data_IF_372865275450
#
_entry.id   IF_372865275450
#
_cell.length_a   1.000
_cell.length_b   1.000
_cell.length_c   1.000
_cell.angle_alpha   90.00
_cell.angle_beta   90.00
_cell.angle_gamma   90.00
#
_symmetry.space_group_name_H-M   'P 1'
#
loop_
_entity.id
_entity.type
_entity.pdbx_description
1 polymer ?
#
# COMPACT_ATOMS: atom_id res chain seq x y z
N UNK A 1 0.47 -35.50 41.63
CA UNK A 1 0.88 -36.11 40.43
C UNK A 1 -0.40 -35.43 39.59
N UNK A 2 -0.33 -34.40 38.77
CA UNK A 2 -1.52 -34.07 38.64
C UNK A 2 -1.57 -34.90 36.72
N UNK A 3 -2.45 -35.84 36.93
CA UNK A 3 -3.30 -36.86 35.84
C UNK A 3 -3.95 -35.42 34.78
N UNK A 4 -2.78 -34.50 34.17
CA UNK A 4 -3.89 -33.97 33.42
C UNK A 4 -4.15 -34.38 32.72
N UNK A 5 -5.12 -34.08 31.31
CA UNK A 5 -6.00 -34.12 29.97
C UNK A 5 -4.93 -35.04 29.33
N UNK A 6 -4.72 -36.14 28.72
CA UNK A 6 -3.77 -36.82 27.56
C UNK A 6 -3.68 -36.16 26.83
N UNK A 7 -2.11 -35.72 25.98
CA UNK A 7 -2.22 -34.99 25.28
C UNK A 7 -2.74 -35.77 23.43
N UNK A 8 -3.80 -34.92 22.70
CA UNK A 8 -4.37 -35.93 21.53
C UNK A 8 -3.23 -36.44 20.55
N UNK A 9 -2.07 -35.95 20.77
CA UNK A 9 -0.87 -35.87 19.90
C UNK A 9 -1.37 -35.34 18.48
N UNK A 10 -1.05 -36.53 17.25
CA UNK A 10 -1.20 -35.95 16.07
C UNK A 10 -3.24 -36.27 15.53
N UNK A 11 -3.60 -36.93 16.83
CA UNK A 11 -5.41 -36.61 16.23
C UNK A 11 -5.73 -36.00 16.50
N UNK A 12 -5.51 -34.47 17.08
CA UNK A 12 -5.77 -33.24 17.63
C UNK A 12 -5.96 -32.70 15.92
N UNK A 13 -6.24 -33.43 14.43
CA UNK A 13 -5.99 -32.93 13.50
C UNK A 13 -7.96 -33.32 13.38
N UNK A 14 -8.64 -34.32 13.99
CA UNK A 14 -9.93 -34.83 13.69
C UNK A 14 -10.56 -33.88 14.07
N UNK A 15 -10.02 -32.83 14.47
CA UNK A 15 -11.16 -31.30 15.31
C UNK A 15 -11.04 -30.20 14.50
N UNK A 16 -9.95 -30.40 13.40
CA UNK A 16 -10.05 -29.28 12.69
C UNK A 16 -11.33 -29.34 11.53
N UNK A 17 -11.62 -28.24 11.06
CA UNK A 17 -12.54 -27.95 9.70
C UNK A 17 -11.97 -28.30 8.62
N UNK A 18 -12.20 -29.07 7.47
CA UNK A 18 -12.17 -29.17 6.42
C UNK A 18 -12.28 -30.63 5.63
N UNK A 19 -11.92 -30.84 4.58
CA UNK A 19 -12.01 -32.32 4.43
C UNK A 19 -11.35 -33.12 4.45
N UNK A 20 -12.19 -34.39 4.64
CA UNK A 20 -11.30 -35.58 5.92
C UNK A 20 -10.15 -36.35 4.75
N UNK A 21 -9.77 -36.46 3.87
CA UNK A 21 -8.56 -36.73 3.40
C UNK A 21 -7.33 -35.69 3.80
N UNK A 22 -7.37 -34.30 3.22
CA UNK A 22 -6.81 -33.27 4.06
C UNK A 22 -6.57 -33.56 5.35
N UNK A 23 -7.34 -33.79 6.58
CA UNK A 23 -6.75 -33.96 7.38
C UNK A 23 -5.88 -35.45 7.96
N UNK A 24 -6.18 -36.56 7.05
CA UNK A 24 -5.82 -37.66 7.23
C UNK A 24 -4.44 -37.61 6.57
N UNK A 25 -3.95 -36.72 5.55
CA UNK A 25 -2.75 -35.71 5.11
C UNK A 25 -2.30 -35.69 6.06
N UNK A 26 -2.78 -34.24 7.09
CA UNK A 26 -1.77 -33.40 8.78
C UNK A 26 -1.67 -34.42 9.13
N UNK A 27 -2.51 -34.97 9.44
CA UNK A 27 -2.02 -35.93 10.46
C UNK A 27 -1.29 -36.78 10.34
N UNK A 28 -0.93 -37.36 9.12
CA UNK A 28 0.28 -38.12 8.93
C UNK A 28 1.53 -37.88 9.38
N UNK A 29 1.63 -36.32 8.47
CA UNK A 29 2.80 -35.17 8.67
C UNK A 29 3.04 -35.11 10.20
N UNK A 30 2.31 -34.73 11.24
CA UNK A 30 2.02 -34.49 12.50
C UNK A 30 2.85 -36.19 13.48
N UNK A 31 2.34 -37.36 12.73
CA UNK A 31 2.64 -38.33 13.42
C UNK A 31 4.43 -38.49 12.81
N UNK A 32 4.97 -38.40 11.75
CA UNK A 32 6.18 -38.18 11.82
C UNK A 32 6.81 -37.09 12.43
N UNK A 33 6.61 -36.10 12.79
CA UNK A 33 7.03 -34.84 13.78
C UNK A 33 6.98 -35.52 15.15
N UNK A 34 6.19 -36.13 15.23
CA UNK A 34 5.88 -36.76 16.85
C UNK A 34 6.86 -38.10 16.76
N UNK A 35 7.45 -38.49 15.53
CA UNK A 35 8.61 -39.79 15.79
C UNK A 35 7.52 -41.35 16.18
N UNK A 36 6.52 -41.18 15.28
CA UNK A 36 5.11 -42.17 15.07
C UNK A 36 5.29 -42.85 14.12
N UNK A 37 5.81 -42.22 12.97
CA UNK A 37 5.81 -43.16 11.78
C UNK A 37 7.24 -42.63 11.14
N UNK A 38 7.82 -43.11 10.19
CA UNK A 38 8.78 -43.19 9.21
C UNK A 38 8.44 -42.32 8.29
N UNK A 39 9.58 -41.70 7.30
CA UNK A 39 9.29 -40.75 6.45
C UNK A 39 8.93 -41.15 4.81
N UNK A 40 9.48 -42.58 5.45
CA UNK A 40 9.16 -43.42 4.39
C UNK A 40 8.06 -44.24 4.13
N UNK A 41 7.48 -44.99 5.45
CA UNK A 41 5.98 -44.97 5.45
C UNK A 41 4.91 -43.94 5.71
N UNK A 42 5.48 -42.86 5.68
CA UNK A 42 4.27 -41.57 5.69
C UNK A 42 4.68 -41.18 3.99
N UNK A 43 5.53 -41.39 3.13
CA UNK A 43 5.43 -41.40 2.09
C UNK A 43 4.54 -42.04 1.15
N UNK A 44 5.07 -43.40 1.79
CA UNK A 44 3.87 -45.06 1.27
C UNK A 44 2.70 -44.63 1.35
N UNK A 45 2.15 -44.02 2.27
CA UNK A 45 0.42 -43.99 2.73
C UNK A 45 0.06 -42.70 2.40
N UNK A 46 0.78 -41.79 1.65
CA UNK A 46 0.59 -40.38 1.13
C UNK A 46 0.70 -40.86 -0.37
N UNK A 47 1.49 -41.55 -0.89
CA UNK A 47 1.41 -41.52 -2.37
C UNK A 47 2.63 -40.58 -3.00
N UNK A 48 2.85 -40.05 -2.20
CA UNK A 48 4.22 -38.92 -2.66
C UNK A 48 5.61 -39.41 -2.30
N UNK A 49 6.35 -38.75 -3.15
CA UNK A 49 8.13 -38.86 -3.03
C UNK A 49 8.54 -38.24 -2.16
N UNK A 50 9.53 -38.41 -1.83
CA UNK A 50 10.52 -38.23 -0.28
C UNK A 50 10.17 -36.72 -0.37
N UNK A 51 10.78 -36.32 -1.92
CA UNK A 51 11.32 -34.70 -1.84
C UNK A 51 9.82 -34.00 -2.13
N UNK A 52 8.56 -34.14 -1.97
CA UNK A 52 7.17 -33.71 -2.43
C UNK A 52 7.10 -33.92 -0.60
N UNK A 53 7.45 -34.59 -0.18
CA UNK A 53 6.89 -34.96 1.51
C UNK A 53 7.64 -33.98 2.40
N UNK A 54 8.81 -34.01 2.20
CA UNK A 54 10.05 -32.85 2.90
C UNK A 54 9.42 -31.29 2.47
N UNK A 55 8.86 -31.33 1.03
CA UNK A 55 8.17 -29.58 0.76
C UNK A 55 7.06 -29.33 1.15
N UNK A 56 6.46 -30.76 1.11
CA UNK A 56 5.01 -30.40 2.14
C UNK A 56 5.14 -29.71 3.35
N UNK A 57 6.14 -30.46 4.47
CA UNK A 57 6.35 -30.30 5.74
C UNK A 57 6.71 -29.00 5.86
N UNK A 58 7.58 -28.83 5.39
CA UNK A 58 8.76 -27.07 5.18
C UNK A 58 7.27 -26.04 4.97
N UNK A 59 6.51 -26.56 3.89
CA UNK A 59 5.50 -25.52 4.25
C UNK A 59 4.65 -25.12 4.47
N UNK A 60 4.26 -26.48 5.35
CA UNK A 60 3.51 -26.61 6.81
C UNK A 60 4.02 -25.85 7.78
N UNK A 61 5.01 -26.21 8.32
CA UNK A 61 5.97 -25.65 9.28
C UNK A 61 6.13 -24.06 8.90
N UNK A 62 6.37 -23.43 8.26
CA UNK A 62 6.91 -22.13 7.52
C UNK A 62 5.70 -21.15 7.77
N UNK A 63 4.34 -22.39 7.66
CA UNK A 63 3.11 -21.43 7.67
C UNK A 63 2.68 -21.84 9.26
N UNK A 64 2.71 -22.48 9.82
CA UNK A 64 2.74 -22.31 11.53
C UNK A 64 3.25 -21.63 12.59
N UNK A 65 4.32 -21.36 11.73
CA UNK A 65 5.76 -19.98 12.16
C UNK A 65 4.89 -18.69 11.78
N UNK A 66 4.65 -18.57 10.83
CA UNK A 66 4.14 -17.09 10.45
C UNK A 66 2.99 -17.05 11.01
N UNK A 67 1.73 -17.73 11.04
CA UNK A 67 0.92 -17.76 12.31
C UNK A 67 1.14 -17.29 13.43
N UNK A 68 2.06 -18.18 13.84
CA UNK A 68 2.68 -17.59 15.36
C UNK A 68 3.64 -16.01 15.69
N UNK A 69 3.73 -15.95 14.54
CA UNK A 69 4.54 -14.33 14.94
C UNK A 69 3.31 -13.32 15.66
N UNK A 70 4.08 -12.15 16.52
CA UNK A 70 3.00 -11.52 17.39
C UNK A 70 2.61 -10.45 16.28
N UNK A 71 1.63 -10.62 15.92
CA UNK A 71 0.70 -9.38 15.20
C UNK A 71 0.47 -8.68 16.34
N UNK A 72 -0.21 -7.41 16.23
CA UNK A 72 -0.57 -6.25 17.08
C UNK A 72 -1.67 -6.77 17.03
N UNK A 73 -2.16 -6.76 18.48
CA UNK A 73 -3.29 -7.14 18.78
C UNK A 73 -4.36 -6.00 18.64
N UNK A 74 -5.18 -6.75 17.84
CA UNK A 74 -6.27 -5.95 16.81
C UNK A 74 -7.05 -6.63 15.91
N UNK A 75 -8.07 -6.46 15.93
CA UNK A 75 -8.74 -6.45 14.07
C UNK A 75 -7.80 -6.22 13.12
N UNK A 76 -7.25 -7.18 11.99
CA UNK A 76 -6.67 -6.27 10.67
C UNK A 76 -7.02 -5.36 10.42
N UNK A 77 -6.75 -3.98 10.03
CA UNK A 77 -7.34 -3.20 9.01
C UNK A 77 -8.32 -3.79 8.16
N UNK A 78 -10.09 -3.67 8.21
CA UNK A 78 -10.75 -4.30 7.05
C UNK A 78 -10.31 -3.75 5.81
N UNK A 79 -9.77 -4.69 4.97
CA UNK A 79 -9.41 -4.22 3.74
C UNK A 79 -11.07 -3.71 2.53
N UNK A 80 -11.02 -2.37 2.61
CA UNK A 80 -11.78 -1.45 2.35
C UNK A 80 -13.02 -2.27 1.49
N UNK A 81 -13.99 -3.12 1.86
CA UNK A 81 -14.90 -3.49 1.14
C UNK A 81 -15.38 -2.55 -0.14
N UNK A 82 -16.22 -3.61 -0.91
CA UNK A 82 -16.95 -2.84 -2.22
C UNK A 82 -18.18 -2.14 -1.65
N UNK A 83 -18.60 -2.25 -0.77
CA UNK A 83 -19.80 -0.97 0.24
C UNK A 83 -19.00 0.08 0.31
N UNK A 84 -17.70 -0.26 1.58
CA UNK A 84 -17.16 1.18 1.80
C UNK A 84 -16.70 1.91 0.77
N UNK A 85 -16.39 1.58 -0.76
CA UNK A 85 -15.72 2.31 -1.55
C UNK A 85 -16.76 2.62 -2.00
N UNK A 86 -18.01 2.02 -2.41
CA UNK A 86 -19.45 2.78 -2.81
C UNK A 86 -19.57 3.91 -2.02
N UNK A 87 -19.69 3.40 -0.91
CA UNK A 87 -20.16 4.86 0.28
C UNK A 87 -19.29 5.83 0.18
N UNK A 88 -17.88 5.80 0.11
CA UNK A 88 -17.23 6.74 0.14
C UNK A 88 -17.11 7.70 -1.28
N UNK A 89 -17.38 6.83 -2.38
CA UNK A 89 -17.75 7.11 -3.55
C UNK A 89 -19.09 8.34 -3.08
N UNK A 90 -20.18 7.80 -3.64
CA UNK A 90 -21.33 7.97 -3.20
C UNK A 90 -21.01 9.67 -2.69
N UNK A 91 -20.82 9.58 -1.11
CA UNK A 91 -20.45 10.44 -0.80
C UNK A 91 -19.87 11.52 -1.15
N UNK A 92 -18.67 11.49 -1.70
CA UNK A 92 -18.03 12.49 -2.57
C UNK A 92 -19.00 13.18 -4.14
N UNK A 93 -19.73 12.48 -4.47
CA UNK A 93 -20.52 12.61 -5.42
C UNK A 93 -21.99 14.07 -4.76
N UNK A 94 -22.53 13.26 -3.59
CA UNK A 94 -23.79 13.99 -2.59
C UNK A 94 -22.98 15.23 -2.17
N UNK A 95 -21.57 15.90 -2.14
CA UNK A 95 -21.00 16.77 -1.18
C UNK A 95 -20.48 17.78 -3.19
N UNK A 96 -20.31 17.15 -4.06
CA UNK A 96 -20.31 17.96 -5.29
C UNK A 96 -21.00 18.34 -6.52
N UNK A 97 -22.21 18.00 -5.42
CA UNK A 97 -24.08 18.27 -6.20
C UNK A 97 -24.40 19.25 -5.16
N UNK A 98 -24.00 19.20 -3.36
CA UNK A 98 -24.62 20.12 -3.01
C UNK A 98 -23.66 21.38 -3.16
N UNK A 99 -22.76 21.63 -3.32
CA UNK A 99 -21.63 22.12 -3.83
C UNK A 99 -22.21 23.10 -4.90
N UNK A 100 -22.74 22.28 -6.35
CA UNK A 100 -23.19 22.81 -7.43
C UNK A 100 -24.71 23.30 -7.37
N UNK A 101 -25.40 22.93 -6.27
CA UNK A 101 -26.81 23.51 -5.88
C UNK A 101 -26.40 24.79 -5.01
N UNK A 102 -26.00 24.63 -4.09
CA UNK A 102 -25.33 25.79 -3.60
C UNK A 102 -24.82 27.02 -4.45
N UNK A 103 -23.89 26.76 -5.45
CA UNK A 103 -23.57 28.12 -6.14
C UNK A 103 -24.81 28.22 -7.40
N UNK A 104 -25.60 27.66 -7.92
CA UNK A 104 -26.63 27.86 -8.68
C UNK A 104 -28.30 28.75 -7.78
N UNK A 105 -27.97 28.26 -6.73
CA UNK A 105 -28.98 29.31 -5.60
C UNK A 105 -28.15 31.07 -5.42
N UNK A 106 -26.64 30.95 -5.40
CA UNK A 106 -26.45 32.03 -5.07
C UNK A 106 -26.37 32.45 -6.53
N UNK A 107 -26.36 32.40 -7.44
CA UNK A 107 -26.50 33.03 -8.67
C UNK A 107 -27.74 33.62 -9.08
N UNK A 108 -28.83 32.55 -8.91
CA UNK A 108 -30.33 33.22 -8.57
C UNK A 108 -30.66 34.17 -7.85
N UNK A 109 -30.10 34.28 -6.50
CA UNK A 109 -30.32 35.70 -5.51
C UNK A 109 -29.29 36.57 -6.03
N UNK A 110 -28.54 36.53 -6.57
CA UNK A 110 -27.60 37.34 -7.27
C UNK A 110 -28.40 38.23 -8.60
N UNK A 111 -28.95 36.99 -9.66
CA UNK A 111 -29.54 37.70 -10.38
C UNK A 111 -30.88 38.91 -10.09
N UNK A 112 -31.67 38.14 -9.36
CA UNK A 112 -32.52 38.79 -8.38
C UNK A 112 -32.70 40.26 -7.83
N UNK A 113 -31.30 40.36 -6.93
CA UNK A 113 -31.18 40.96 -6.04
C UNK A 113 -30.21 42.60 -6.90
N UNK A 114 -29.02 41.82 -7.74
CA UNK A 114 -28.39 42.66 -8.33
C UNK A 114 -27.82 42.34 -9.83
N UNK A 115 -28.94 42.30 -10.69
CA UNK A 115 -28.68 41.85 -11.94
C UNK A 115 -27.63 42.54 -12.89
N UNK A 116 -27.44 43.52 -12.48
CA UNK A 116 -26.05 44.38 -13.03
C UNK A 116 -24.79 43.60 -12.85
N UNK A 117 -24.88 43.01 -11.61
CA UNK A 117 -23.42 42.06 -11.86
C UNK A 117 -23.18 40.70 -13.07
N UNK A 118 -24.28 40.27 -13.72
CA UNK A 118 -24.38 39.56 -14.60
C UNK A 118 -24.51 40.16 -15.84
N UNK A 119 -24.68 41.22 -15.96
CA UNK A 119 -23.74 42.04 -16.86
C UNK A 119 -22.46 41.94 -17.46
N UNK A 120 -21.79 41.73 -18.75
CA UNK A 120 -20.59 41.75 -19.26
C UNK A 120 -20.74 43.25 -19.18
N UNK A 121 -19.37 43.74 -18.95
CA UNK A 121 -19.23 45.17 -18.88
C UNK A 121 -18.91 45.59 -20.59
N UNK A 122 -19.73 46.23 -21.02
CA UNK A 122 -18.88 46.77 -22.36
C UNK A 122 -18.00 47.40 -22.04
N UNK A 123 -16.71 46.88 -22.60
CA UNK A 123 -15.52 47.47 -22.54
C UNK A 123 -15.60 48.77 -23.62
N UNK A 124 -15.96 49.55 -23.59
CA UNK A 124 -15.67 51.06 -24.55
C UNK A 124 -14.95 51.69 -23.47
N UNK A 125 -14.51 51.89 -22.20
CA UNK A 125 -13.35 52.52 -21.94
C UNK A 125 -12.14 52.39 -22.43
N UNK A 126 -11.75 53.86 -23.18
CA UNK A 126 -10.51 53.76 -23.50
C UNK A 126 -9.54 53.86 -22.71
N UNK A 127 -8.55 52.58 -22.94
CA UNK A 127 -7.27 52.10 -22.36
C UNK A 127 -6.36 53.33 -22.53
N UNK A 128 -5.69 53.70 -21.89
CA UNK A 128 -4.79 55.04 -22.09
C UNK A 128 -3.53 54.58 -21.64
N UNK A 129 -2.35 54.83 -23.01
CA UNK A 129 -1.20 54.17 -22.93
C UNK A 129 -0.48 53.82 -22.12
N UNK A 130 0.29 52.76 -21.60
CA UNK A 130 1.01 52.35 -20.13
C UNK A 130 2.49 53.23 -20.65
N UNK A 131 2.72 54.24 -19.31
CA UNK A 131 4.24 54.61 -19.57
C UNK A 131 5.24 54.17 -19.48
N UNK A 132 6.38 53.65 -20.39
CA UNK A 132 7.40 53.08 -20.47
C UNK A 132 8.47 53.87 -19.33
N UNK A 133 9.21 52.91 -18.53
CA UNK A 133 9.97 53.19 -17.65
C UNK A 133 11.49 53.17 -18.56
N UNK A 134 12.55 53.89 -18.27
CA UNK A 134 13.57 53.66 -19.25
C UNK A 134 14.34 52.65 -18.39
N UNK A 135 15.30 51.94 -19.10
CA UNK A 135 16.44 50.63 -18.67
C UNK A 135 17.35 50.95 -18.42
N UNK A 136 17.56 50.29 -16.75
CA UNK A 136 18.38 50.42 -16.57
C UNK A 136 19.94 50.27 -17.02
N UNK A 137 21.01 50.77 -17.51
CA UNK A 137 22.37 50.87 -18.03
C UNK A 137 22.79 49.85 -16.66
N UNK A 138 23.20 48.56 -17.60
CA UNK A 138 24.20 47.79 -16.80
C UNK A 138 25.89 47.79 -17.09
N UNK A 139 26.31 48.20 -15.75
CA UNK A 139 27.99 48.15 -16.25
C UNK A 139 28.39 46.33 -16.42
N UNK A 140 29.06 46.40 -17.40
CA UNK A 140 30.06 45.43 -17.97
C UNK A 140 30.86 45.45 -16.64
N UNK A 141 31.18 43.84 -16.07
CA UNK A 141 32.46 43.57 -15.36
C UNK A 141 32.98 43.05 -16.21
N UNK A 142 34.65 43.31 -16.32
CA UNK A 142 35.43 42.54 -16.90
C UNK A 142 35.99 41.50 -16.19
N UNK A 143 36.17 40.75 -16.89
CA UNK A 143 36.71 39.08 -16.28
C UNK A 143 38.02 39.03 -16.22
N UNK A 144 38.44 39.03 -14.83
CA UNK A 144 39.95 38.60 -14.33
C UNK A 144 40.23 37.33 -14.84
N UNK A 145 41.30 36.89 -15.98
CA UNK A 145 41.76 35.44 -16.01
C UNK A 145 42.70 35.04 -14.77
N UNK A 146 42.42 33.89 -14.40
CA UNK A 146 43.45 32.86 -13.60
C UNK A 146 44.59 32.64 -14.12
N UNK A 147 45.42 33.05 -12.96
CA UNK A 147 47.09 32.57 -14.05
C UNK A 147 47.30 31.09 -14.16
N UNK A 148 47.93 30.50 -15.09
CA UNK A 148 47.91 28.79 -14.99
C UNK A 148 48.56 28.15 -14.01
N UNK A 149 48.43 27.10 -13.27
CA UNK A 149 48.95 26.52 -12.74
C UNK A 149 50.51 25.61 -12.56
N UNK A 150 51.14 25.55 -12.26
CA UNK A 150 52.26 25.06 -12.41
C UNK A 150 52.77 23.44 -12.34
N UNK A 151 52.90 22.70 -13.70
CA UNK A 151 53.49 21.50 -13.03
C UNK A 151 54.62 21.15 -13.76
N UNK A 152 55.62 21.32 -13.20
CA UNK A 152 56.76 19.75 -13.26
C UNK A 152 57.89 20.30 -12.63
N UNK A 153 58.17 19.52 -10.78
CA UNK A 153 59.27 19.37 -10.54
C UNK A 153 59.87 17.89 -11.18
N UNK A 154 60.96 18.18 -11.97
CA UNK A 154 61.99 16.97 -12.37
C UNK A 154 63.53 17.52 -12.20
N UNK A 155 63.97 16.83 -10.85
CA UNK A 155 64.84 16.03 -10.72
C UNK A 155 66.47 17.56 -11.30
N UNK A 156 66.89 17.46 -10.68
CA UNK A 156 68.45 16.38 -9.60
C UNK A 156 68.94 17.08 -8.57
N UNK A 157 69.46 16.73 -7.69
CA UNK A 157 70.95 16.66 -6.63
C UNK A 157 70.48 18.34 -5.82
#
# INVERSE_FOLDING_TARGET
MNRGRPSLGPKIVQHLDGPAETRGRLETLLQTLAGQCSVQDACERLGISQARFHELRNSMLQAALANLEPRPAGRPAAVPDQTTQRIAELERQVQDLRIHLHAAQLREEIALAMPHLLRPRDSTLKKTPPRTRPAKRRRRHEPLTPPPLSSDRRCDT
#
